data_IF_280080735861
#
_entry.id   IF_280080735861
#
_cell.length_a   1.000
_cell.length_b   1.000
_cell.length_c   1.000
_cell.angle_alpha   90.00
_cell.angle_beta   90.00
_cell.angle_gamma   90.00
#
_symmetry.space_group_name_H-M   'P 1'
#
loop_
_entity.id
_entity.type
_entity.pdbx_description
1 polymer ?
#
# COMPACT_ATOMS: atom_id res chain seq x y z
N UNK A 1 3.12 -0.88 -15.62
CA UNK A 1 3.20 -1.49 -13.99
C UNK A 1 4.82 -1.58 -13.91
N UNK A 2 5.28 -0.54 -12.81
CA UNK A 2 6.83 -0.87 -12.44
C UNK A 2 6.60 -2.40 -11.89
N UNK A 3 7.72 -3.23 -11.96
CA UNK A 3 8.24 -4.18 -11.19
C UNK A 3 9.22 -4.14 -10.62
N UNK A 4 9.47 -3.88 -9.66
CA UNK A 4 10.48 -4.22 -8.47
C UNK A 4 10.88 -5.68 -8.33
N UNK A 5 12.28 -6.17 -8.48
CA UNK A 5 13.34 -6.72 -8.62
C UNK A 5 13.55 -7.29 -6.73
N UNK A 6 13.06 -6.53 -6.11
CA UNK A 6 13.34 -6.99 -4.28
C UNK A 6 12.21 -6.78 -3.68
N UNK A 7 11.35 -6.88 -3.00
CA UNK A 7 10.42 -6.77 -1.87
C UNK A 7 10.68 -6.01 -0.55
N UNK A 8 10.01 -5.07 -0.08
CA UNK A 8 10.49 -3.66 1.01
C UNK A 8 9.36 -4.41 2.06
N UNK A 9 8.62 -4.58 2.05
CA UNK A 9 7.42 -4.79 3.74
C UNK A 9 8.24 -5.63 4.71
N UNK A 10 8.59 -6.48 3.89
CA UNK A 10 9.88 -7.77 4.79
C UNK A 10 10.89 -6.23 6.05
N UNK A 11 11.78 -5.90 5.13
CA UNK A 11 12.24 -4.65 5.72
C UNK A 11 11.57 -3.65 6.76
N UNK A 12 10.67 -2.87 6.04
CA UNK A 12 10.30 -1.76 7.03
C UNK A 12 9.55 -2.73 8.04
N UNK A 13 9.04 -4.22 7.94
CA UNK A 13 8.61 -4.66 9.42
C UNK A 13 9.59 -5.14 10.56
N UNK A 14 10.92 -5.01 9.78
CA UNK A 14 12.09 -5.08 10.53
C UNK A 14 12.97 -4.22 11.18
N UNK A 15 12.31 -3.04 10.94
CA UNK A 15 12.63 -1.80 10.99
C UNK A 15 11.96 -1.70 12.80
N UNK A 16 13.03 -1.25 13.75
CA UNK A 16 12.97 -1.09 15.13
C UNK A 16 11.52 -0.04 15.46
N UNK A 17 11.19 0.77 14.56
CA UNK A 17 9.91 1.55 14.50
C UNK A 17 8.73 1.15 14.12
N UNK A 18 8.73 0.20 13.56
CA UNK A 18 7.34 -0.76 13.03
C UNK A 18 7.27 -1.60 14.14
N UNK A 19 7.82 -1.61 15.06
CA UNK A 19 7.61 -2.59 16.34
C UNK A 19 6.21 -2.66 16.61
N UNK A 20 5.23 -1.94 16.35
CA UNK A 20 3.83 -1.95 16.99
C UNK A 20 2.87 -2.61 15.82
N UNK A 21 3.36 -1.78 14.52
CA UNK A 21 2.56 -2.48 13.37
C UNK A 21 2.97 -3.98 13.23
N UNK A 22 4.20 -5.02 13.83
CA UNK A 22 4.74 -5.46 13.18
C UNK A 22 3.22 -6.72 14.56
N UNK A 23 3.76 -6.21 15.87
CA UNK A 23 2.68 -6.60 16.50
C UNK A 23 1.20 -7.09 16.50
N UNK A 24 0.49 -5.79 15.71
CA UNK A 24 -0.76 -5.79 15.18
C UNK A 24 -1.07 -7.05 13.90
N UNK A 25 -0.25 -6.74 13.32
CA UNK A 25 -0.57 -7.95 11.91
C UNK A 25 -1.12 -9.24 12.40
N UNK A 26 -0.84 -9.61 12.99
CA UNK A 26 -1.25 -11.51 13.72
C UNK A 26 -2.33 -11.37 13.94
N UNK A 27 -3.19 -9.78 14.50
CA UNK A 27 -4.59 -9.61 15.49
C UNK A 27 -5.31 -9.66 14.33
N UNK A 28 -4.92 -8.92 13.24
CA UNK A 28 -6.12 -9.08 12.09
C UNK A 28 -6.45 -9.40 11.37
N UNK A 29 -7.82 -9.46 11.30
CA UNK A 29 -8.62 -10.57 9.91
C UNK A 29 -7.59 -10.72 8.76
N UNK A 30 -7.59 -11.77 8.34
CA UNK A 30 -6.78 -12.13 6.86
C UNK A 30 -6.81 -11.13 5.81
N UNK A 31 -7.71 -10.64 5.36
CA UNK A 31 -8.04 -9.74 3.81
C UNK A 31 -7.15 -8.05 4.76
N UNK A 32 -7.10 -8.07 6.02
CA UNK A 32 -6.94 -6.63 6.69
C UNK A 32 -5.51 -6.61 6.43
N UNK A 33 -5.03 -8.25 7.00
CA UNK A 33 -3.61 -7.92 7.40
C UNK A 33 -2.51 -8.04 5.37
N UNK A 34 -3.55 -9.04 4.43
CA UNK A 34 -2.67 -8.60 3.47
C UNK A 34 -2.83 -6.96 2.82
N UNK A 35 -3.95 -6.21 3.07
CA UNK A 35 -4.09 -5.05 2.73
C UNK A 35 -3.19 -4.46 3.68
N UNK A 36 -2.44 -4.53 4.31
CA UNK A 36 -1.78 -3.83 5.31
C UNK A 36 -0.20 -3.95 4.68
N UNK A 37 -0.24 -5.36 5.03
CA UNK A 37 1.64 -5.77 4.02
C UNK A 37 1.30 -5.25 3.04
N UNK A 38 0.65 -5.31 1.56
CA UNK A 38 0.44 -4.86 0.47
C UNK A 38 0.41 -3.27 0.38
N UNK A 39 0.02 -2.22 1.48
CA UNK A 39 0.49 -0.86 1.72
C UNK A 39 1.57 -0.74 2.22
N UNK A 40 2.08 -1.58 3.21
CA UNK A 40 3.69 -1.55 3.47
C UNK A 40 4.62 -1.48 2.17
N UNK A 41 4.81 -2.57 1.59
CA UNK A 41 5.34 -2.71 0.29
C UNK A 41 5.04 -1.58 -0.75
N UNK A 42 3.99 -1.04 -0.84
CA UNK A 42 3.55 -0.09 -1.96
C UNK A 42 4.44 1.24 -1.34
N UNK A 43 4.34 1.93 -0.08
CA UNK A 43 5.40 2.91 0.52
C UNK A 43 6.51 2.49 0.30
N UNK A 44 6.75 1.36 0.70
CA UNK A 44 8.61 1.04 0.13
C UNK A 44 8.72 1.38 -1.38
N UNK A 45 8.50 0.56 -1.91
CA UNK A 45 8.49 0.88 -3.52
C UNK A 45 8.24 1.92 -4.39
N UNK A 46 7.34 2.86 -3.86
CA UNK A 46 7.19 4.45 -4.07
C UNK A 46 8.64 5.03 -3.62
N UNK A 47 9.02 5.34 -2.53
CA UNK A 47 9.64 5.47 -2.36
C UNK A 47 11.09 5.39 -3.04
N UNK A 48 11.33 4.17 -2.71
CA UNK A 48 12.61 2.93 -3.75
C UNK A 48 12.70 3.62 -4.91
N UNK A 49 11.55 3.74 -5.88
CA UNK A 49 11.40 4.22 -7.00
C UNK A 49 11.43 5.28 -7.55
N UNK A 50 11.36 6.18 -6.53
CA UNK A 50 11.51 7.84 -6.83
C UNK A 50 11.26 8.43 -4.89
N UNK A 51 12.38 8.95 -4.94
CA UNK A 51 12.81 9.16 -3.28
C UNK A 51 12.24 10.71 -3.05
N UNK A 52 11.65 11.41 -4.08
CA UNK A 52 10.84 12.87 -3.65
C UNK A 52 9.51 11.87 -3.27
N UNK A 53 8.92 11.12 -3.52
CA UNK A 53 7.83 10.88 -2.68
C UNK A 53 8.30 9.71 -1.53
N UNK A 54 7.45 10.47 -0.30
CA UNK A 54 7.71 10.17 0.96
C UNK A 54 6.50 9.63 1.42
N UNK A 55 5.84 8.27 0.80
CA UNK A 55 4.64 7.93 1.19
C UNK A 55 4.47 7.48 3.05
N UNK A 56 3.57 8.15 3.53
CA UNK A 56 2.92 8.08 4.56
C UNK A 56 1.61 7.13 5.01
N UNK A 57 0.67 7.10 3.88
CA UNK A 57 -0.28 6.25 3.93
C UNK A 57 -0.76 5.54 2.60
N UNK A 58 -1.12 4.84 2.36
CA UNK A 58 -1.95 3.72 1.51
C UNK A 58 -3.76 3.78 1.73
N UNK A 59 -4.68 3.70 0.90
CA UNK A 59 -5.37 3.64 0.39
C UNK A 59 -5.82 2.25 -0.41
N UNK A 60 -6.06 0.68 -0.30
CA UNK A 60 -6.11 0.12 -1.52
C UNK A 60 -7.50 0.25 -2.07
N UNK A 61 -8.42 1.18 -1.89
CA UNK A 61 -10.22 1.24 -2.34
C UNK A 61 -10.77 2.47 -2.17
N UNK A 62 -9.55 3.26 -2.52
CA UNK A 62 -9.74 4.86 -2.46
C UNK A 62 -10.99 5.07 -3.79
N UNK A 63 -10.90 4.60 -5.02
CA UNK A 63 -11.77 4.94 -5.96
C UNK A 63 -12.43 3.79 -6.73
N UNK A 64 -12.34 2.86 -6.32
CA UNK A 64 -12.71 1.42 -6.60
C UNK A 64 -12.26 0.35 -5.57
N UNK A 65 -12.87 -0.78 -5.13
CA UNK A 65 -12.93 -1.76 -4.06
C UNK A 65 -11.78 -2.81 -5.07
N UNK A 66 -11.13 -3.44 -4.00
CA UNK A 66 -10.38 -4.13 -4.22
C UNK A 66 -10.70 -5.33 -4.64
N UNK A 67 -10.10 -6.16 -5.32
CA UNK A 67 -10.33 -7.51 -5.79
C UNK A 67 -9.15 -8.67 -4.73
N UNK A 68 -9.57 -10.00 -4.26
CA UNK A 68 -8.69 -10.97 -3.67
C UNK A 68 -9.09 -12.38 -4.18
N UNK A 69 -8.06 -12.81 -5.23
CA UNK A 69 -7.92 -13.84 -5.71
C UNK A 69 -7.06 -14.50 -5.75
N UNK A 70 -6.71 -16.06 -5.76
CA UNK A 70 -5.37 -16.61 -5.85
C UNK A 70 -4.73 -15.97 -4.87
N UNK A 71 -4.32 -15.55 -4.03
CA UNK A 71 -3.33 -14.86 -3.25
C UNK A 71 -3.16 -13.24 -3.61
N UNK A 72 -3.52 -13.11 -4.93
CA UNK A 72 -3.40 -11.81 -5.48
C UNK A 72 -4.08 -10.64 -5.13
N UNK A 73 -3.93 -9.64 -4.14
CA UNK A 73 -4.75 -8.32 -4.15
C UNK A 73 -4.14 -7.28 -5.29
N UNK A 74 -5.34 -7.37 -5.70
CA UNK A 74 -5.55 -6.49 -6.97
C UNK A 74 -6.30 -5.10 -6.84
N UNK A 75 -5.97 -3.89 -6.88
CA UNK A 75 -6.47 -2.32 -6.35
C UNK A 75 -5.72 -1.49 -7.59
N UNK A 76 -7.00 -1.65 -8.52
CA UNK A 76 -7.11 -0.81 -9.56
C UNK A 76 -7.51 0.41 -9.10
N UNK A 77 -7.98 0.88 -7.93
CA UNK A 77 -8.31 2.16 -7.35
C UNK A 77 -7.53 2.94 -6.47
N UNK A 78 -6.37 2.66 -6.23
CA UNK A 78 -5.97 2.68 -4.89
C UNK A 78 -5.35 4.47 -4.81
N UNK A 79 -5.01 4.87 -3.93
CA UNK A 79 -4.37 6.14 -3.65
C UNK A 79 -3.11 5.67 -2.73
N UNK A 80 -2.11 6.51 -2.20
CA UNK A 80 -1.35 7.01 -1.52
C UNK A 80 -1.03 8.31 -1.15
N UNK A 81 -0.78 8.77 0.19
CA UNK A 81 -0.16 10.16 0.28
C UNK A 81 1.06 10.05 0.73
N UNK A 82 1.41 11.09 0.05
CA UNK A 82 2.55 12.10 0.03
C UNK A 82 3.25 13.32 0.25
N UNK A 83 3.68 14.02 1.04
CA UNK A 83 4.17 14.92 1.52
C UNK A 83 2.33 15.93 1.59
N UNK A 84 1.34 15.06 2.48
CA UNK A 84 0.10 15.68 2.53
C UNK A 84 -1.02 16.41 1.39
N UNK A 85 -0.33 15.47 0.08
CA UNK A 85 -0.95 15.15 -1.37
C UNK A 85 -1.36 13.76 -1.35
N UNK A 86 -2.58 13.56 -1.85
CA UNK A 86 -2.75 12.34 -2.50
C UNK A 86 -2.86 12.16 -3.76
N UNK A 87 -2.45 10.77 -4.13
CA UNK A 87 -1.82 10.78 -5.56
C UNK A 87 -2.41 9.62 -5.98
N UNK A 88 -2.82 9.38 -7.19
CA UNK A 88 -3.56 7.84 -7.67
C UNK A 88 -2.85 7.05 -7.89
N UNK A 89 -2.94 5.64 -7.15
CA UNK A 89 -2.17 4.02 -7.25
C UNK A 89 -3.01 3.59 -7.86
N UNK A 90 -2.13 1.98 -8.61
CA UNK A 90 -2.42 0.73 -9.13
C UNK A 90 -1.76 0.05 -8.70
N UNK A 91 -1.82 -1.31 -7.89
CA UNK A 91 -1.04 -2.39 -7.86
C UNK A 91 -1.50 -3.83 -8.14
N UNK A 92 -0.86 -4.47 -8.20
CA UNK A 92 -0.77 -6.07 -8.07
C UNK A 92 -0.18 -6.34 -7.18
N UNK A 93 -0.31 -7.36 -5.53
CA UNK A 93 0.13 -7.54 -4.43
C UNK A 93 0.14 -9.19 -4.46
N UNK A 94 1.21 -9.89 -4.45
CA UNK A 94 0.57 -11.23 -4.39
C UNK A 94 1.29 -11.91 -2.54
N UNK A 95 0.69 -12.76 -2.36
CA UNK A 95 1.23 -12.95 -1.07
C UNK A 95 1.60 -14.34 -0.77
N UNK A 96 2.22 -14.60 -0.08
CA UNK A 96 2.55 -16.17 0.63
C UNK A 96 1.24 -17.00 1.60
N UNK A 97 1.11 -18.06 1.21
CA UNK A 97 0.15 -19.20 1.51
C UNK A 97 -0.02 -18.80 3.15
N UNK A 98 0.86 -18.36 4.03
CA UNK A 98 0.70 -18.21 5.28
C UNK A 98 -0.03 -16.97 6.04
N UNK A 99 -0.14 -15.75 4.47
CA UNK A 99 -0.34 -14.65 4.69
C UNK A 99 0.30 -13.55 5.44
N UNK A 100 2.36 -13.94 5.51
CA UNK A 100 3.26 -13.33 6.51
C UNK A 100 3.97 -11.96 5.66
N UNK A 101 3.87 -12.37 4.17
CA UNK A 101 4.55 -11.99 3.24
C UNK A 101 4.36 -11.61 2.17
N UNK A 102 5.17 -10.49 1.44
CA UNK A 102 4.93 -10.19 0.03
C UNK A 102 5.54 -10.89 -1.06
N UNK A 103 5.01 -11.92 -1.82
CA UNK A 103 5.86 -12.35 -3.05
C UNK A 103 5.94 -12.26 -4.42
N UNK A 104 5.07 -11.07 -4.71
CA UNK A 104 5.76 -10.32 -6.37
C UNK A 104 4.65 -9.10 -5.85
N UNK A 105 4.98 -8.24 -6.77
CA UNK A 105 4.61 -6.62 -6.10
C UNK A 105 5.02 -6.18 -7.68
N UNK A 106 3.61 -5.15 -8.38
CA UNK A 106 3.62 -4.30 -9.35
C UNK A 106 2.67 -3.23 -9.20
N UNK A 107 2.90 -2.03 -9.42
CA UNK A 107 2.67 -0.98 -9.32
C UNK A 107 2.62 0.09 -10.80
N UNK A 108 1.57 1.05 -9.83
CA UNK A 108 1.74 2.51 -11.07
C UNK A 108 1.30 3.65 -10.50
N UNK A 109 1.80 4.40 -10.41
CA UNK A 109 1.78 6.19 -9.60
C UNK A 109 1.18 6.53 -10.62
N UNK A 110 -0.10 7.25 -10.38
CA UNK A 110 -0.63 8.08 -11.10
C UNK A 110 -0.63 9.61 -11.07
N UNK A 111 -1.98 11.02 -11.27
CA UNK A 111 -1.82 11.85 -11.01
C UNK A 111 -2.18 12.48 -9.51
N UNK A 112 -1.89 13.60 -9.37
CA UNK A 112 -2.19 14.25 -7.63
C UNK A 112 -3.77 13.96 -7.75
N UNK A 113 -4.51 13.12 -7.20
CA UNK A 113 -5.98 13.77 -6.79
C UNK A 113 -6.22 14.52 -5.91
N UNK A 114 -7.43 15.75 -6.93
CA UNK A 114 -7.88 16.82 -6.70
C UNK A 114 -8.21 17.23 -5.26
N UNK A 115 -8.27 17.85 -4.05
CA UNK A 115 -8.36 18.26 -2.57
C UNK A 115 -10.19 18.10 -2.65
N UNK A 116 -10.89 18.74 -3.72
CA UNK A 116 -12.05 18.69 -3.46
C UNK A 116 -12.39 17.22 -3.79
N UNK A 117 -11.94 15.80 -4.38
CA UNK A 117 -12.35 14.74 -4.16
C UNK A 117 -12.18 13.92 -2.66
N UNK A 118 -10.97 14.59 -2.15
CA UNK A 118 -10.67 13.51 -0.59
C UNK A 118 -11.83 13.68 0.12
N UNK A 119 -12.75 13.77 0.48
CA UNK A 119 -13.85 14.06 1.90
C UNK A 119 -14.55 13.03 1.25
N UNK A 120 -14.77 12.99 -0.46
CA UNK A 120 -15.70 11.76 -1.00
C UNK A 120 -15.07 10.30 -1.19
N UNK A 121 -13.68 10.39 -1.41
CA UNK A 121 -13.06 9.53 -1.39
C UNK A 121 -12.22 8.86 -0.31
N UNK A 122 -13.05 9.41 1.01
CA UNK A 122 -12.72 8.77 2.77
C UNK A 122 -10.62 9.25 2.92
N UNK A 123 -10.67 9.92 1.99
CA UNK A 123 -9.00 10.56 2.18
C UNK A 123 -8.46 11.70 2.76
N UNK A 124 -8.57 11.39 4.29
CA UNK A 124 -8.46 12.36 5.30
C UNK A 124 -7.07 13.55 4.82
N UNK A 125 -7.77 14.48 5.04
CA UNK A 125 -6.12 15.76 5.03
C UNK A 125 -5.32 15.64 6.45
N UNK A 126 -5.69 15.50 7.35
CA UNK A 126 -5.06 15.41 8.35
C UNK A 126 -5.30 14.02 9.30
N UNK A 127 -4.35 13.40 10.17
CA UNK A 127 -4.58 12.62 11.15
C UNK A 127 -5.14 13.10 12.53
#
# INVERSE_FOLDING_TARGET
MVRPRRLLSQQVLADPRSLDTRAMLPRLAPEERVEQLCGLEAMGQIHAWQARYEPDRVSAYATADTRYADRILRAEGAAFRSRRRWYGLRFECTISTDLKRVTAFAFRVGEPIPQARWQALGLPALH
#
